data_IF_461981276460
#
_entry.id   IF_461981276460
#
_cell.length_a   1.000
_cell.length_b   1.000
_cell.length_c   1.000
_cell.angle_alpha   90.00
_cell.angle_beta   90.00
_cell.angle_gamma   90.00
#
_symmetry.space_group_name_H-M   'P 1'
#
loop_
_entity.id
_entity.type
_entity.pdbx_description
1 polymer ?
#
# COMPACT_ATOMS: atom_id res chain seq x y z
N UNK A 1 6.77 8.47 11.78
CA UNK A 1 7.58 8.12 13.13
C UNK A 1 7.21 6.95 13.11
N UNK A 2 5.91 6.03 13.03
CA UNK A 2 6.02 4.62 13.53
C UNK A 2 6.72 3.62 12.99
N UNK A 3 6.64 3.39 11.43
CA UNK A 3 8.10 2.43 11.04
C UNK A 3 9.75 2.46 11.35
N UNK A 4 9.88 4.09 11.83
CA UNK A 4 11.22 4.08 12.32
C UNK A 4 10.92 3.42 13.91
N UNK A 5 10.24 3.65 14.88
CA UNK A 5 10.23 3.42 15.91
C UNK A 5 9.77 1.53 15.74
N UNK A 6 9.36 1.34 14.82
CA UNK A 6 9.41 -0.40 14.99
C UNK A 6 10.42 -0.99 14.33
N UNK A 7 11.50 -0.30 13.69
CA UNK A 7 12.96 -0.58 13.34
C UNK A 7 13.54 -0.43 14.57
N UNK A 8 13.45 0.05 15.11
CA UNK A 8 13.94 0.33 16.21
C UNK A 8 13.80 -0.45 17.68
N UNK A 9 12.82 -0.81 17.81
CA UNK A 9 12.10 -1.60 18.88
C UNK A 9 12.33 -3.13 18.29
N UNK A 10 12.60 -3.49 16.88
CA UNK A 10 12.79 -4.35 16.32
C UNK A 10 14.58 -5.01 16.46
N UNK A 11 14.99 -3.91 16.35
CA UNK A 11 16.76 -4.12 16.71
C UNK A 11 16.92 -4.07 18.35
N UNK A 12 16.11 -4.02 18.99
CA UNK A 12 16.47 -4.47 21.09
C UNK A 12 15.69 -5.34 20.81
N UNK A 13 14.95 -5.83 20.41
CA UNK A 13 14.81 -7.22 20.69
C UNK A 13 12.91 -7.37 21.13
N UNK A 14 12.59 -6.04 21.15
CA UNK A 14 11.29 -5.53 21.86
C UNK A 14 10.11 -6.35 21.65
N UNK A 15 10.31 -6.69 20.36
CA UNK A 15 9.47 -7.49 19.72
C UNK A 15 9.05 -9.19 19.63
N UNK A 16 10.20 -9.79 20.57
CA UNK A 16 10.01 -10.90 20.30
C UNK A 16 9.28 -11.24 21.32
N UNK A 17 8.45 -11.04 22.31
CA UNK A 17 7.17 -11.48 22.61
C UNK A 17 5.95 -11.18 22.09
N UNK A 18 6.09 -10.71 20.88
CA UNK A 18 4.78 -10.47 19.83
C UNK A 18 5.08 -11.48 18.63
N UNK A 19 6.01 -12.50 19.05
CA UNK A 19 6.20 -13.45 18.11
C UNK A 19 5.94 -15.15 18.71
N UNK A 20 6.30 -14.79 19.78
CA UNK A 20 6.17 -16.43 20.61
C UNK A 20 5.05 -17.22 20.42
N UNK A 21 3.86 -16.05 20.38
CA UNK A 21 2.46 -16.89 20.76
C UNK A 21 2.24 -18.10 19.75
N UNK A 22 1.10 -18.62 19.66
CA UNK A 22 0.71 -19.49 19.09
C UNK A 22 0.24 -19.01 17.61
N UNK A 23 -0.65 -18.04 17.14
CA UNK A 23 -1.23 -16.98 16.63
C UNK A 23 -0.28 -16.43 15.78
N UNK A 24 0.95 -15.86 16.42
CA UNK A 24 2.12 -15.41 15.76
C UNK A 24 3.64 -16.19 14.98
N UNK A 25 3.09 -17.35 15.78
CA UNK A 25 4.17 -18.59 15.04
C UNK A 25 3.50 -18.91 13.47
N UNK A 26 2.39 -19.16 13.85
CA UNK A 26 1.31 -19.49 12.22
C UNK A 26 1.77 -18.93 11.56
N UNK A 27 1.16 -17.34 11.81
CA UNK A 27 1.62 -15.96 10.79
C UNK A 27 2.95 -16.29 10.63
N UNK A 28 4.08 -16.68 10.80
CA UNK A 28 5.55 -16.52 10.95
C UNK A 28 5.71 -15.23 11.35
N UNK A 29 5.30 -14.44 12.36
CA UNK A 29 5.29 -12.89 12.62
C UNK A 29 7.18 -12.22 12.67
N UNK A 30 7.80 -13.21 13.11
CA UNK A 30 9.24 -13.20 13.50
C UNK A 30 9.93 -12.98 12.39
N UNK A 31 9.62 -13.94 11.17
CA UNK A 31 10.24 -13.76 9.76
C UNK A 31 9.69 -12.34 8.80
N UNK A 32 8.21 -12.71 9.24
CA UNK A 32 8.04 -11.11 8.63
C UNK A 32 8.34 -10.11 8.99
N UNK A 33 8.43 -9.55 10.34
CA UNK A 33 9.28 -8.18 11.15
C UNK A 33 10.48 -8.73 10.70
N UNK A 34 11.22 -9.59 10.80
CA UNK A 34 12.81 -9.67 9.85
C UNK A 34 13.36 -9.00 8.49
N UNK A 35 12.53 -9.27 7.72
CA UNK A 35 11.62 -8.99 6.02
C UNK A 35 11.82 -7.75 5.92
N UNK A 36 11.12 -7.27 7.24
CA UNK A 36 10.74 -5.83 6.89
C UNK A 36 12.05 -4.84 6.27
N UNK A 37 13.00 -5.45 6.84
CA UNK A 37 14.28 -4.67 6.87
C UNK A 37 14.97 -4.66 5.39
N UNK A 38 15.11 -5.72 4.75
CA UNK A 38 15.10 -6.34 3.24
C UNK A 38 13.56 -5.79 2.09
N UNK A 39 13.02 -5.22 2.80
CA UNK A 39 11.23 -4.94 1.67
C UNK A 39 10.79 -6.20 1.29
N UNK A 40 9.53 -5.86 0.60
CA UNK A 40 9.15 -6.87 -0.43
C UNK A 40 8.54 -7.89 0.60
N UNK A 41 7.75 -7.72 1.76
CA UNK A 41 7.74 -9.57 2.81
C UNK A 41 6.83 -10.31 1.90
N UNK A 42 5.45 -9.00 1.33
CA UNK A 42 4.75 -10.02 0.46
C UNK A 42 5.35 -11.05 -0.75
N UNK A 43 6.26 -10.54 -1.41
CA UNK A 43 7.17 -11.72 -2.34
C UNK A 43 7.85 -12.76 -1.44
N UNK A 44 8.99 -12.44 -0.66
CA UNK A 44 9.31 -12.92 0.31
C UNK A 44 8.86 -13.84 1.22
N UNK A 45 7.90 -13.60 1.15
CA UNK A 45 7.16 -14.65 2.18
C UNK A 45 5.64 -15.79 1.11
N UNK A 46 6.19 -15.11 -0.31
CA UNK A 46 5.11 -15.94 -1.04
C UNK A 46 3.57 -15.62 -0.93
N UNK A 47 3.41 -14.35 0.25
CA UNK A 47 1.82 -14.26 0.27
C UNK A 47 0.60 -14.13 -1.49
N UNK A 48 1.62 -13.64 -2.49
CA UNK A 48 0.87 -13.50 -3.67
C UNK A 48 0.33 -15.02 -4.29
N UNK A 49 1.26 -15.98 -4.11
CA UNK A 49 0.98 -17.24 -4.41
C UNK A 49 -0.41 -17.93 -3.67
N UNK A 50 -1.64 -17.16 -3.67
CA UNK A 50 -2.78 -17.08 -2.78
C UNK A 50 -3.59 -16.59 -3.77
N UNK A 51 -4.37 -16.81 -4.74
CA UNK A 51 -5.27 -16.93 -5.33
C UNK A 51 -6.79 -16.99 -4.00
N UNK A 52 -7.55 -17.21 -4.03
CA UNK A 52 -8.49 -17.73 -3.27
C UNK A 52 -8.92 -18.35 -2.56
N UNK A 53 -7.85 -18.86 -1.37
CA UNK A 53 -8.02 -20.15 -0.99
C UNK A 53 -8.53 -20.06 0.55
N UNK A 54 -8.90 -21.76 0.77
CA UNK A 54 -9.76 -21.76 2.15
C UNK A 54 -8.70 -21.36 3.24
N UNK A 55 -7.38 -20.48 3.68
CA UNK A 55 -6.96 -20.31 4.54
C UNK A 55 -7.31 -18.92 4.35
N UNK A 56 -8.10 -18.49 4.16
CA UNK A 56 -8.20 -16.71 4.41
C UNK A 56 -8.31 -16.33 6.23
N UNK A 57 -7.06 -15.71 6.28
CA UNK A 57 -7.06 -15.13 7.76
C UNK A 57 -8.09 -14.30 7.76
N UNK A 58 -9.51 -14.53 8.92
CA UNK A 58 -10.20 -14.01 9.31
C UNK A 58 -10.19 -13.94 10.44
N UNK A 59 -10.49 -12.59 11.08
CA UNK A 59 -10.54 -12.41 12.32
C UNK A 59 -12.33 -12.28 12.90
N UNK A 60 -12.51 -12.23 14.14
CA UNK A 60 -14.01 -12.10 14.23
C UNK A 60 -14.87 -10.83 13.98
N UNK A 61 -15.88 -10.85 13.15
CA UNK A 61 -16.31 -9.83 12.10
C UNK A 61 -17.96 -9.41 13.08
N UNK A 62 -18.19 -8.29 13.31
CA UNK A 62 -19.61 -8.23 14.06
C UNK A 62 -20.67 -7.91 12.95
N UNK A 63 -21.67 -8.65 13.91
CA UNK A 63 -23.55 -8.56 13.17
C UNK A 63 -23.87 -7.49 13.00
N UNK A 64 -22.81 -6.24 12.97
CA UNK A 64 -23.24 -4.76 12.78
C UNK A 64 -22.47 -4.41 11.59
N UNK A 65 -21.32 -4.83 11.18
CA UNK A 65 -20.39 -4.99 10.36
C UNK A 65 -21.04 -4.07 8.67
N UNK A 66 -22.38 -4.24 8.71
CA UNK A 66 -23.09 -3.95 7.32
C UNK A 66 -23.44 -2.44 7.66
N UNK A 67 -23.81 -1.75 9.12
CA UNK A 67 -24.08 -0.43 9.23
C UNK A 67 -22.91 0.17 8.84
N UNK A 68 -21.73 -0.22 8.74
CA UNK A 68 -20.19 0.56 8.60
C UNK A 68 -19.27 0.51 7.22
N UNK A 69 -19.95 -0.83 6.60
CA UNK A 69 -19.38 -1.02 5.50
C UNK A 69 -20.62 -1.93 4.70
N UNK A 70 -20.24 -1.57 3.15
CA UNK A 70 -21.24 -1.97 2.19
C UNK A 70 -20.57 -3.09 1.52
N UNK A 71 -21.05 -4.17 0.98
CA UNK A 71 -20.39 -5.19 -0.32
C UNK A 71 -20.67 -4.28 -1.60
N UNK A 72 -19.41 -4.73 -2.41
CA UNK A 72 -19.78 -4.69 -4.07
C UNK A 72 -18.62 -5.32 -4.62
N UNK A 73 -19.01 -5.49 -5.61
CA UNK A 73 -18.55 -6.01 -7.02
C UNK A 73 -17.45 -5.46 -7.38
N UNK A 74 -15.52 -5.68 -7.24
CA UNK A 74 -14.75 -5.65 -8.02
C UNK A 74 -14.36 -6.40 -8.69
N UNK A 75 -14.23 -6.03 -10.15
CA UNK A 75 -13.76 -6.56 -11.31
C UNK A 75 -12.35 -5.96 -11.96
N UNK A 76 -11.35 -5.36 -10.67
CA UNK A 76 -10.28 -4.32 -11.03
C UNK A 76 -9.32 -5.04 -10.85
N UNK A 77 -7.91 -5.44 -11.74
CA UNK A 77 -7.27 -6.11 -12.18
C UNK A 77 -6.23 -6.48 -10.58
N UNK A 78 -5.99 -8.65 -11.09
CA UNK A 78 -4.90 -8.83 -9.66
C UNK A 78 -5.77 -9.36 -8.27
N UNK A 79 -5.26 -9.56 -7.50
CA UNK A 79 -4.88 -10.06 -6.15
C UNK A 79 -6.37 -10.22 -5.48
N UNK A 80 -7.12 -8.77 -5.69
CA UNK A 80 -8.23 -8.19 -5.08
C UNK A 80 -9.48 -8.76 -5.66
N UNK A 81 -9.77 -9.28 -7.44
CA UNK A 81 -10.85 -10.08 -7.60
C UNK A 81 -12.18 -10.39 -6.87
N UNK A 82 -13.01 -9.98 -7.21
CA UNK A 82 -14.16 -10.37 -6.38
C UNK A 82 -15.14 -9.51 -5.77
N UNK A 83 -15.79 -10.28 -4.64
CA UNK A 83 -16.03 -9.67 -3.47
C UNK A 83 -15.79 -9.06 -2.70
N UNK A 84 -15.83 -7.66 -2.60
CA UNK A 84 -15.39 -6.67 -1.46
C UNK A 84 -16.40 -6.21 -0.50
N UNK A 85 -15.60 -5.53 0.55
CA UNK A 85 -16.19 -4.79 1.14
C UNK A 85 -15.34 -3.18 1.64
N UNK A 86 -16.53 -2.29 1.17
CA UNK A 86 -15.90 -0.81 0.96
C UNK A 86 -16.81 -0.27 2.21
N UNK A 87 -15.97 0.89 2.89
CA UNK A 87 -16.53 1.48 4.29
C UNK A 87 -17.56 2.43 3.93
N UNK A 88 -18.80 2.65 5.02
CA UNK A 88 -19.49 3.83 4.23
C UNK A 88 -18.40 5.27 4.23
N UNK A 89 -18.74 6.40 3.18
CA UNK A 89 -17.90 7.34 3.93
C UNK A 89 -18.85 7.85 4.82
N UNK A 90 -18.44 8.38 6.06
CA UNK A 90 -18.34 8.90 7.70
C UNK A 90 -17.08 9.12 8.33
N UNK A 91 -17.22 9.66 9.24
CA UNK A 91 -16.49 10.40 10.46
C UNK A 91 -15.72 9.92 10.46
N UNK A 92 -15.56 8.47 10.45
CA UNK A 92 -14.65 6.96 11.08
C UNK A 92 -13.85 6.41 10.29
N UNK A 93 -14.01 7.55 8.50
CA UNK A 93 -13.42 6.97 7.54
C UNK A 93 -12.29 7.74 7.45
N UNK A 94 -13.20 9.69 7.77
CA UNK A 94 -12.36 10.54 7.29
C UNK A 94 -10.80 11.02 7.89
N UNK A 95 -11.28 10.27 9.37
CA UNK A 95 -10.37 10.39 10.51
C UNK A 95 -8.86 9.43 9.97
N UNK A 96 -9.06 8.46 8.79
CA UNK A 96 -8.27 7.84 8.73
C UNK A 96 -7.27 8.47 7.31
N UNK A 97 -7.95 9.27 6.38
CA UNK A 97 -7.89 10.14 5.73
C UNK A 97 -7.48 11.68 5.99
N UNK A 98 -7.48 12.25 6.63
CA UNK A 98 -7.22 13.49 6.99
C UNK A 98 -6.70 14.77 6.11
N UNK A 99 -8.20 15.06 5.47
CA UNK A 99 -8.50 15.53 4.56
C UNK A 99 -7.99 17.18 4.94
N UNK A 100 -7.64 17.55 5.94
CA UNK A 100 -7.28 19.05 5.68
C UNK A 100 -5.93 19.23 6.33
N UNK A 101 -5.06 19.05 5.06
CA UNK A 101 -4.12 19.70 5.38
C UNK A 101 -2.95 20.55 4.30
N UNK A 102 -2.37 21.79 4.20
CA UNK A 102 -2.16 22.55 3.36
C UNK A 102 -0.67 21.79 3.28
N UNK A 103 -0.43 21.46 1.89
CA UNK A 103 1.03 20.70 1.52
C UNK A 103 2.22 21.35 2.03
N UNK A 104 2.17 22.57 2.59
CA UNK A 104 3.18 23.82 2.53
C UNK A 104 3.44 23.19 3.96
N UNK A 105 2.56 22.76 4.46
CA UNK A 105 2.76 22.51 6.56
C UNK A 105 2.22 21.01 7.07
N UNK A 106 2.86 19.80 5.92
CA UNK A 106 2.24 18.97 6.79
C UNK A 106 3.63 18.14 7.33
N UNK A 107 3.18 18.01 9.00
CA UNK A 107 4.91 17.33 9.43
C UNK A 107 4.58 15.82 9.11
N UNK A 108 3.76 15.48 8.14
CA UNK A 108 3.65 13.45 8.46
C UNK A 108 4.20 12.85 6.97
N UNK A 109 4.74 12.13 7.00
CA UNK A 109 5.95 11.41 5.83
C UNK A 109 5.19 11.92 4.40
N UNK A 110 5.50 11.62 3.23
CA UNK A 110 4.99 11.88 2.10
C UNK A 110 4.11 11.31 1.46
N UNK A 111 4.11 9.66 1.96
CA UNK A 111 2.59 8.90 1.68
C UNK A 111 1.52 8.60 2.46
N UNK A 112 1.34 9.84 3.54
CA UNK A 112 0.29 9.98 4.08
C UNK A 112 -0.45 11.48 3.99
N UNK A 113 0.56 12.02 2.71
CA UNK A 113 0.03 13.60 2.20
C UNK A 113 -1.17 13.09 1.37
N UNK A 114 -2.23 14.21 0.98
CA UNK A 114 -3.56 14.15 -0.07
C UNK A 114 -2.96 14.24 -0.93
N UNK A 115 -3.98 13.74 -1.53
CA UNK A 115 -3.56 13.45 -3.31
C UNK A 115 -3.48 14.69 -4.36
N UNK A 116 -2.68 14.91 -4.64
CA UNK A 116 -2.87 16.31 -5.43
C UNK A 116 -3.26 16.27 -7.10
N UNK A 117 -4.59 16.51 -7.63
CA UNK A 117 -4.63 15.71 -8.65
C UNK A 117 -4.63 17.44 -9.66
N UNK A 118 -3.00 17.04 -10.26
CA UNK A 118 -2.69 17.85 -11.10
C UNK A 118 -3.37 17.52 -12.57
N UNK A 119 -3.70 18.46 -13.37
CA UNK A 119 -3.96 17.74 -14.91
C UNK A 119 -2.54 17.77 -15.54
N UNK A 120 -2.15 16.68 -15.57
CA UNK A 120 -0.81 16.67 -16.24
C UNK A 120 -0.60 17.05 -17.74
N UNK A 121 -0.14 17.41 -18.26
CA UNK A 121 0.42 18.57 -19.68
C UNK A 121 0.34 17.30 -20.60
N UNK A 122 -0.10 16.82 -21.90
CA UNK A 122 0.21 16.25 -23.10
C UNK A 122 1.26 15.60 -22.92
N UNK A 123 1.51 14.30 -23.01
CA UNK A 123 2.90 13.72 -22.91
C UNK A 123 3.93 13.48 -24.86
N UNK A 124 4.97 13.30 -24.54
CA UNK A 124 5.62 13.26 -26.01
C UNK A 124 5.76 11.78 -26.02
N UNK A 125 5.65 12.01 -27.40
CA UNK A 125 5.56 10.32 -28.14
C UNK A 125 6.75 9.79 -27.77
N UNK A 126 6.67 8.18 -27.69
CA UNK A 126 7.95 7.59 -27.49
C UNK A 126 7.24 6.26 -28.12
N UNK A 127 8.84 5.79 -28.85
CA UNK A 127 8.62 4.26 -28.79
C UNK A 127 9.33 3.52 -27.51
N UNK A 128 8.03 2.92 -26.93
CA UNK A 128 8.27 2.19 -25.85
C UNK A 128 9.22 1.12 -26.49
N UNK A 129 10.56 1.14 -24.97
CA UNK A 129 11.38 0.35 -25.65
C UNK A 129 10.70 -1.15 -25.43
N UNK A 130 11.12 -2.27 -26.47
CA UNK A 130 10.60 -3.49 -25.92
C UNK A 130 10.93 -3.88 -25.15
N UNK A 131 10.23 -4.07 -24.01
CA UNK A 131 10.94 -4.44 -23.13
C UNK A 131 11.84 -5.71 -23.09
N UNK A 132 12.79 -5.72 -22.60
CA UNK A 132 14.03 -6.61 -22.26
C UNK A 132 13.90 -6.91 -20.81
N UNK A 133 13.07 -8.08 -20.05
CA UNK A 133 13.19 -8.20 -18.93
C UNK A 133 14.43 -7.53 -17.75
N UNK A 134 14.38 -6.82 -17.27
CA UNK A 134 15.85 -6.55 -16.41
C UNK A 134 16.51 -8.05 -15.58
N UNK A 135 17.37 -8.06 -16.01
CA UNK A 135 17.98 -9.72 -15.95
C UNK A 135 17.52 -10.21 -14.28
N UNK A 136 16.55 -9.40 -13.43
CA UNK A 136 16.15 -9.72 -12.11
C UNK A 136 14.61 -9.09 -11.57
N UNK A 137 13.98 -8.43 -12.23
CA UNK A 137 12.33 -7.60 -11.67
C UNK A 137 11.57 -7.13 -12.82
N UNK A 138 10.70 -8.72 -12.60
CA UNK A 138 8.93 -8.40 -12.64
C UNK A 138 8.95 -8.11 -11.25
N UNK A 139 8.43 -6.40 -11.09
CA UNK A 139 7.20 -5.86 -10.17
C UNK A 139 8.45 -6.10 -8.54
N UNK A 140 9.67 -6.17 -8.62
CA UNK A 140 10.34 -6.17 -6.91
C UNK A 140 10.59 -4.79 -6.40
N UNK A 141 10.59 -4.61 -5.26
CA UNK A 141 11.48 -3.84 -4.05
C UNK A 141 12.81 -2.96 -5.05
N UNK A 142 12.47 -1.85 -4.57
CA UNK A 142 13.60 -0.71 -4.57
C UNK A 142 15.09 -1.35 -3.97
N UNK A 143 14.58 -1.80 -2.48
CA UNK A 143 15.87 -2.59 -1.56
C UNK A 143 16.38 -3.47 -2.38
N UNK A 144 15.88 -4.48 -3.62
CA UNK A 144 16.91 -5.63 -4.07
C UNK A 144 17.29 -5.15 -5.36
N UNK A 145 17.09 -4.22 -5.75
CA UNK A 145 17.46 -3.21 -6.91
C UNK A 145 18.94 -2.85 -6.65
N UNK A 146 20.11 -3.43 -7.14
CA UNK A 146 21.28 -2.77 -7.69
C UNK A 146 21.36 -1.63 -8.15
N UNK A 147 22.23 -0.22 -7.50
CA UNK A 147 22.56 0.89 -8.17
C UNK A 147 22.98 0.78 -9.64
N UNK A 148 22.35 1.04 -10.87
CA UNK A 148 22.90 1.06 -12.26
C UNK A 148 24.17 1.95 -11.92
N UNK A 149 25.49 1.61 -12.03
CA UNK A 149 26.85 2.06 -12.39
C UNK A 149 26.21 2.84 -13.21
N UNK A 150 26.67 4.55 -13.22
CA UNK A 150 26.77 5.33 -14.41
C UNK A 150 28.08 5.97 -14.53
N UNK A 151 28.94 5.76 -15.20
CA UNK A 151 30.00 6.60 -15.72
C UNK A 151 30.06 7.72 -16.44
N UNK A 152 29.04 8.14 -16.46
CA UNK A 152 28.92 9.36 -17.23
C UNK A 152 28.13 10.40 -16.42
N UNK A 153 28.78 11.86 -16.43
CA UNK A 153 28.47 12.66 -15.60
C UNK A 153 26.67 12.93 -15.82
N UNK A 154 25.86 12.71 -16.70
CA UNK A 154 24.25 12.99 -17.02
C UNK A 154 23.69 12.16 -15.96
N UNK A 155 22.28 12.93 -16.18
CA UNK A 155 22.04 11.85 -14.83
C UNK A 155 20.79 10.33 -15.50
N UNK A 156 20.70 10.02 -14.19
CA UNK A 156 20.30 8.54 -14.72
C UNK A 156 18.75 8.42 -14.21
N UNK A 157 17.37 8.40 -14.16
CA UNK A 157 16.51 8.24 -13.36
C UNK A 157 16.24 6.30 -13.68
N UNK A 158 16.24 6.00 -12.83
CA UNK A 158 15.00 4.47 -12.37
C UNK A 158 13.82 3.84 -12.33
N UNK A 159 13.00 3.29 -12.81
CA UNK A 159 12.01 2.91 -12.41
C UNK A 159 12.46 1.52 -11.41
N UNK A 160 12.05 2.06 -9.90
CA UNK A 160 12.58 1.05 -9.17
C UNK A 160 11.32 -0.29 -8.97
N UNK A 161 10.56 0.14 -8.65
CA UNK A 161 9.12 -0.74 -8.20
C UNK A 161 7.85 0.45 -8.36
N UNK A 162 6.59 -0.76 -8.70
CA UNK A 162 5.48 -0.67 -8.48
C UNK A 162 4.53 -1.55 -7.50
N UNK A 163 3.42 -0.95 -6.61
CA UNK A 163 2.99 -1.57 -5.96
C UNK A 163 1.69 -1.18 -5.78
N UNK A 164 0.48 -2.15 -5.93
CA UNK A 164 -0.78 -1.83 -5.58
C UNK A 164 -1.10 -1.45 -4.03
N UNK A 165 -1.70 0.19 -3.70
CA UNK A 165 -2.19 0.29 -2.69
C UNK A 165 -3.37 0.25 -2.49
N UNK A 166 -4.29 0.56 -3.07
CA UNK A 166 -6.23 0.34 -2.66
C UNK A 166 -6.67 0.39 -4.11
N UNK A 167 -7.97 -0.41 -4.16
CA UNK A 167 -8.92 -0.76 -4.87
C UNK A 167 -9.40 0.84 -4.96
N UNK A 168 -9.37 2.17 -4.54
CA UNK A 168 -10.40 2.61 -4.81
C UNK A 168 -11.57 2.73 -3.78
N UNK A 169 -12.68 3.91 -4.23
CA UNK A 169 -14.23 3.60 -3.87
C UNK A 169 -15.20 3.96 -4.53
N UNK A 170 -15.85 3.07 -4.92
CA UNK A 170 -16.92 2.86 -5.81
C UNK A 170 -18.02 4.49 -6.00
N UNK A 171 -18.59 4.41 -4.58
CA UNK A 171 -19.62 5.43 -4.30
C UNK A 171 -18.66 7.01 -4.05
N UNK A 172 -17.49 7.11 -4.47
CA UNK A 172 -16.90 8.53 -4.34
C UNK A 172 -16.05 8.12 -5.28
N UNK A 173 -16.25 7.83 -6.47
CA UNK A 173 -15.62 7.85 -8.21
C UNK A 173 -14.06 7.37 -7.59
N UNK A 174 -13.58 6.34 -6.81
CA UNK A 174 -12.36 6.66 -6.92
C UNK A 174 -11.13 5.57 -7.40
N UNK A 175 -10.52 5.32 -8.46
CA UNK A 175 -10.41 4.42 -9.09
C UNK A 175 -8.75 3.62 -8.46
N UNK A 176 -7.86 2.95 -9.35
CA UNK A 176 -6.93 1.94 -7.98
C UNK A 176 -5.67 3.20 -8.00
N UNK A 177 -5.19 2.75 -6.36
CA UNK A 177 -3.94 3.49 -6.32
C UNK A 177 -3.14 2.75 -6.31
N UNK A 178 -1.47 3.18 -7.07
CA UNK A 178 -0.51 2.51 -7.07
C UNK A 178 0.77 3.16 -6.52
N UNK A 179 1.62 2.51 -6.08
CA UNK A 179 2.84 3.60 -5.42
C UNK A 179 3.79 2.90 -6.41
N UNK A 180 4.67 4.27 -6.73
CA UNK A 180 6.05 4.16 -7.96
C UNK A 180 7.21 4.50 -7.00
N UNK A 181 7.64 3.52 -7.43
CA UNK A 181 9.34 3.98 -6.27
C UNK A 181 10.25 4.13 -7.74
N UNK A 182 11.24 5.55 -7.58
CA UNK A 182 12.26 5.33 -8.76
C UNK A 182 13.51 6.15 -7.98
N UNK A 183 14.53 6.14 -8.71
CA UNK A 183 15.94 6.01 -7.66
C UNK A 183 16.60 7.34 -8.81
N UNK A 184 17.86 8.26 -8.51
CA UNK A 184 18.15 8.87 -9.02
C UNK A 184 19.61 7.94 -8.67
N UNK A 185 20.46 7.24 -9.79
CA UNK A 185 21.48 6.62 -9.77
C UNK A 185 22.69 7.83 -10.46
N UNK A 186 22.02 8.69 -10.08
CA UNK A 186 23.50 9.69 -10.75
C UNK A 186 23.72 10.30 -9.01
N UNK A 187 25.38 11.09 -9.58
CA UNK A 187 25.91 11.43 -8.52
C UNK A 187 25.88 12.95 -8.19
N UNK A 188 24.58 13.31 -8.90
CA UNK A 188 24.52 14.95 -8.97
C UNK A 188 22.84 14.86 -8.57
N UNK A 189 22.08 15.87 -7.69
CA UNK A 189 20.93 16.28 -7.46
C UNK A 189 20.16 16.39 -9.15
N UNK A 190 18.80 16.01 -8.96
CA UNK A 190 17.98 16.98 -10.00
C UNK A 190 17.34 17.94 -9.06
N UNK A 191 17.58 18.84 -9.70
CA UNK A 191 16.81 19.73 -9.07
C UNK A 191 15.48 20.29 -10.15
N UNK A 192 15.91 19.78 -11.49
CA UNK A 192 14.60 20.08 -12.69
C UNK A 192 13.38 19.22 -11.76
N UNK A 193 12.29 19.96 -12.08
CA UNK A 193 10.84 18.65 -12.24
C UNK A 193 10.39 18.15 -13.13
N UNK A 194 10.08 17.15 -12.73
CA UNK A 194 9.49 15.81 -14.04
C UNK A 194 8.33 14.95 -13.35
N UNK A 195 7.67 14.66 -14.28
CA UNK A 195 6.32 13.44 -14.18
C UNK A 195 6.59 11.94 -14.78
N UNK A 196 5.91 11.70 -13.40
CA UNK A 196 5.95 10.55 -13.22
C UNK A 196 4.71 9.95 -13.27
N UNK A 197 4.23 9.27 -14.33
CA UNK A 197 2.82 9.03 -15.00
C UNK A 197 2.54 7.49 -15.07
N UNK A 198 1.19 6.65 -14.83
CA UNK A 198 0.79 6.08 -14.77
C UNK A 198 -0.67 5.88 -16.26
N UNK A 199 -0.64 5.20 -16.54
CA UNK A 199 -1.37 4.92 -17.88
C UNK A 199 -1.93 3.62 -17.90
N UNK A 200 -3.66 3.50 -18.33
CA UNK A 200 -4.35 1.85 -18.28
C UNK A 200 -4.35 1.73 -19.75
N UNK A 201 -3.88 0.76 -20.21
CA UNK A 201 -4.73 0.26 -21.24
C UNK A 201 -4.69 -1.49 -21.58
N UNK A 202 -5.61 -1.64 -22.57
CA UNK A 202 -5.37 -3.12 -22.82
C UNK A 202 -3.93 -3.85 -23.87
N UNK A 203 -3.26 -3.06 -24.37
CA UNK A 203 -2.48 -3.42 -25.07
C UNK A 203 -0.87 -3.08 -24.52
N UNK A 204 0.30 -3.67 -24.82
CA UNK A 204 1.59 -3.73 -24.21
C UNK A 204 2.03 -2.31 -25.31
N UNK A 205 1.50 -2.30 -26.41
CA UNK A 205 1.99 -0.21 -26.97
C UNK A 205 1.12 0.83 -26.21
N UNK A 206 1.77 1.38 -25.89
CA UNK A 206 0.95 3.15 -25.40
C UNK A 206 0.65 3.65 -26.77
N UNK A 207 -0.82 3.87 -26.53
CA UNK A 207 -1.68 4.69 -27.25
C UNK A 207 -2.85 5.79 -26.98
N UNK A 208 -2.65 6.93 -27.86
CA UNK A 208 -3.28 8.11 -27.26
C UNK A 208 -4.67 8.26 -26.70
N UNK A 209 -4.75 8.94 -25.35
CA UNK A 209 -5.95 9.05 -24.98
C UNK A 209 -5.94 8.00 -24.10
N UNK A 210 -5.37 6.62 -23.39
CA UNK A 210 -5.62 6.30 -22.92
C UNK A 210 -5.55 6.36 -21.06
N UNK A 211 -6.52 6.28 -20.25
CA UNK A 211 -6.80 6.61 -19.04
C UNK A 211 -5.35 6.61 -18.09
N UNK A 212 -5.14 7.94 -17.77
CA UNK A 212 -3.98 8.61 -17.41
C UNK A 212 -3.79 9.08 -15.96
N UNK A 213 -2.78 9.17 -15.04
CA UNK A 213 -2.61 10.08 -14.36
C UNK A 213 -1.25 9.96 -13.54
N UNK A 214 -0.92 11.07 -12.93
CA UNK A 214 0.70 11.21 -13.23
C UNK A 214 1.27 12.45 -11.62
N UNK A 215 1.95 12.78 -11.24
CA UNK A 215 2.61 13.28 -10.33
C UNK A 215 3.82 14.04 -10.57
N UNK A 216 4.16 15.48 -10.53
CA UNK A 216 5.11 16.21 -10.83
C UNK A 216 5.93 15.83 -9.79
N UNK A 217 7.27 15.07 -9.84
CA UNK A 217 8.49 15.49 -8.84
C UNK A 217 8.85 16.72 -8.83
N UNK A 218 9.45 17.44 -7.88
CA UNK A 218 10.20 18.90 -8.04
C UNK A 218 11.65 18.79 -8.12
N UNK A 219 12.53 17.96 -7.16
CA UNK A 219 13.67 17.23 -7.01
C UNK A 219 14.13 15.60 -6.48
N UNK A 220 15.00 15.30 -6.56
CA UNK A 220 15.14 14.17 -6.49
C UNK A 220 16.81 14.28 -6.15
N UNK A 221 17.37 13.94 -4.58
CA UNK A 221 18.71 14.12 -4.59
C UNK A 221 19.82 12.72 -5.00
N UNK A 222 20.90 13.04 -4.89
CA UNK A 222 22.05 12.32 -5.49
C UNK A 222 22.14 10.94 -5.27
N UNK A 223 21.75 9.16 -5.53
CA UNK A 223 22.01 8.36 -5.08
C UNK A 223 19.83 8.19 -4.56
N UNK A 224 19.16 8.90 -4.27
CA UNK A 224 18.56 8.50 -3.44
C UNK A 224 16.99 7.73 -4.07
N UNK A 225 16.77 6.72 -3.76
CA UNK A 225 15.24 6.30 -3.86
C UNK A 225 14.15 7.10 -3.43
N UNK A 226 13.15 8.04 -4.03
CA UNK A 226 12.18 8.58 -4.01
C UNK A 226 10.29 7.41 -4.13
N UNK A 227 9.32 7.66 -3.76
CA UNK A 227 8.60 7.57 -4.16
C UNK A 227 6.97 8.44 -4.20
N UNK A 228 5.71 7.78 -5.03
CA UNK A 228 4.99 8.47 -5.41
C UNK A 228 3.91 7.50 -5.09
N UNK A 229 2.51 8.26 -5.00
CA UNK A 229 1.02 7.75 -5.12
C UNK A 229 0.18 8.50 -6.22
N UNK A 230 -0.21 7.42 -6.83
CA UNK A 230 -0.60 7.74 -8.15
C UNK A 230 -2.15 7.02 -8.32
N UNK A 231 -2.93 7.92 -8.35
CA UNK A 231 -4.29 7.38 -8.53
C UNK A 231 -4.70 7.23 -9.67
N UNK A 232 -5.02 6.41 -10.36
CA UNK A 232 -6.02 6.05 -11.67
C UNK A 232 -7.15 6.39 -10.91
N UNK A 233 -7.62 6.99 -12.87
CA UNK A 233 -9.09 7.59 -12.63
C UNK A 233 -10.32 6.01 -12.99
N UNK A 234 -11.34 6.28 -12.15
CA UNK A 234 -12.47 4.33 -11.73
C UNK A 234 -12.56 4.10 -13.09
N UNK A 235 -12.53 4.98 -14.17
CA UNK A 235 -13.20 4.35 -15.90
C UNK A 235 -12.59 3.13 -15.69
N UNK A 236 -10.84 3.12 -15.33
CA UNK A 236 -9.86 1.74 -15.92
C UNK A 236 -10.38 0.20 -15.11
N UNK A 237 -11.55 0.50 -14.79
CA UNK A 237 -12.09 -0.94 -14.13
C UNK A 237 -13.51 -0.89 -15.21
N UNK A 238 -13.68 -0.64 -16.13
CA UNK A 238 -14.72 -0.51 -17.25
C UNK A 238 -14.10 -0.07 -18.57
N UNK A 239 -12.91 -0.58 -18.95
CA UNK A 239 -12.04 -0.54 -20.26
C UNK A 239 -12.45 -1.26 -21.36
N UNK A 240 -13.49 -2.46 -21.04
CA UNK A 240 -14.04 -3.57 -21.98
C UNK A 240 -15.35 -4.18 -21.56
N UNK A 241 -15.82 -5.21 -21.53
CA UNK A 241 -16.54 -6.06 -21.91
C UNK A 241 -16.60 -7.35 -22.01
N UNK A 242 -16.99 -8.53 -21.51
CA UNK A 242 -16.17 -9.91 -21.26
C UNK A 242 -17.31 -10.43 -22.03
N UNK A 243 -17.44 -11.69 -22.33
CA UNK A 243 -18.72 -12.54 -22.88
C UNK A 243 -20.37 -12.28 -22.87
N UNK A 244 -20.29 -12.03 -21.25
CA UNK A 244 -21.67 -11.76 -20.60
C UNK A 244 -22.08 -10.13 -20.26
N UNK A 245 -21.29 -9.16 -21.22
CA UNK A 245 -21.59 -8.42 -21.01
C UNK A 245 -21.27 -7.14 -19.89
N UNK A 246 -20.08 -8.01 -18.82
CA UNK A 246 -19.86 -7.37 -17.10
C UNK A 246 -18.73 -6.57 -18.11
N UNK A 247 -18.86 -5.12 -17.27
CA UNK A 247 -17.12 -4.64 -17.27
C UNK A 247 -15.73 -5.51 -17.12
N UNK A 248 -15.04 -5.17 -18.30
CA UNK A 248 -13.78 -5.45 -17.72
C UNK A 248 -12.88 -4.92 -17.43
N UNK A 249 -11.80 -5.21 -16.37
CA UNK A 249 -10.56 -3.55 -16.00
C UNK A 249 -9.70 -3.55 -16.97
N UNK A 250 -8.81 -2.56 -17.39
CA UNK A 250 -7.21 -2.29 -17.87
C UNK A 250 -6.19 -3.91 -17.44
N UNK A 251 -5.83 -4.29 -18.97
CA UNK A 251 -4.68 -5.48 -18.87
C UNK A 251 -3.73 -5.28 -18.82
N UNK A 252 -3.09 -3.91 -18.67
CA UNK A 252 -1.96 -3.17 -18.91
C UNK A 252 -1.40 -2.25 -17.80
N UNK A 253 -0.24 -1.96 -17.14
CA UNK A 253 -0.24 -0.72 -16.57
C UNK A 253 1.11 0.11 -17.21
N UNK A 254 0.80 0.82 -17.43
CA UNK A 254 2.29 1.50 -18.63
C UNK A 254 2.66 2.48 -16.97
N UNK A 255 4.09 2.11 -16.41
CA UNK A 255 4.61 3.04 -15.72
C UNK A 255 5.43 4.04 -16.66
N UNK A 256 6.06 5.35 -16.19
CA UNK A 256 7.00 6.11 -16.61
C UNK A 256 7.14 7.14 -15.73
N UNK A 257 8.68 7.25 -15.36
CA UNK A 257 9.39 8.08 -14.73
C UNK A 257 9.91 9.03 -15.98
N UNK A 258 10.04 10.37 -15.86
CA UNK A 258 10.35 11.48 -16.93
C UNK A 258 9.59 11.20 -18.22
N UNK A 259 8.06 10.85 -17.74
CA UNK A 259 6.97 10.81 -19.31
C UNK A 259 6.99 11.92 -19.91
N UNK A 260 7.73 13.10 -19.59
CA UNK A 260 7.73 14.26 -20.84
C UNK A 260 9.60 14.48 -21.33
N UNK A 261 10.08 13.22 -20.71
CA UNK A 261 11.65 13.63 -21.62
C UNK A 261 12.23 15.10 -21.08
N UNK A 262 12.15 15.42 -19.83
CA UNK A 262 12.63 16.71 -19.36
C UNK A 262 13.71 16.59 -18.63
N UNK A 263 14.38 15.07 -18.36
CA UNK A 263 15.79 15.07 -17.78
C UNK A 263 16.67 14.60 -18.62
N UNK A 264 17.79 15.58 -19.01
CA UNK A 264 18.80 14.89 -19.83
C UNK A 264 19.47 13.52 -19.15
N UNK A 265 19.54 12.47 -19.64
CA UNK A 265 19.71 10.69 -19.06
C UNK A 265 20.46 10.38 -19.87
N UNK A 266 21.46 9.61 -19.19
CA UNK A 266 22.99 8.38 -19.85
C UNK A 266 21.62 7.46 -20.68
N UNK A 267 20.63 6.90 -19.78
CA UNK A 267 19.97 6.00 -20.29
C UNK A 267 18.40 5.98 -19.94
N UNK A 268 17.57 5.95 -20.98
CA UNK A 268 16.07 5.79 -20.47
C UNK A 268 15.14 4.70 -21.00
N UNK A 269 15.80 3.46 -20.75
CA UNK A 269 15.63 2.27 -21.19
C UNK A 269 14.82 1.45 -19.77
N UNK A 270 15.11 2.28 -18.36
CA UNK A 270 14.92 1.69 -17.38
C UNK A 270 13.83 3.08 -16.67
N UNK A 271 13.61 3.90 -17.59
CA UNK A 271 12.65 4.85 -17.06
C UNK A 271 11.05 3.98 -17.02
N UNK A 272 10.99 3.24 -17.69
CA UNK A 272 9.35 2.58 -18.05
C UNK A 272 9.34 1.32 -17.94
N UNK A 273 8.10 0.89 -17.51
CA UNK A 273 7.33 -0.75 -17.50
C UNK A 273 6.07 -0.90 -18.33
N UNK A 274 5.77 -1.88 -18.68
CA UNK A 274 4.68 -2.30 -19.05
C UNK A 274 4.41 -3.71 -18.29
N UNK A 275 3.24 -3.55 -16.97
CA UNK A 275 2.67 -4.78 -16.29
C UNK A 275 1.83 -5.10 -16.43
N UNK A 276 1.44 -6.23 -16.39
CA UNK A 276 0.02 -7.07 -16.09
C UNK A 276 -0.28 -6.65 -14.38
N UNK A 277 -1.00 -5.84 -14.74
CA UNK A 277 -1.64 -6.00 -12.80
C UNK A 277 -2.07 -6.90 -11.93
N UNK A 278 -2.20 -8.34 -12.81
CA UNK A 278 -2.07 -9.22 -11.95
C UNK A 278 -0.53 -9.73 -11.03
N UNK A 279 0.34 -9.00 -11.95
CA UNK A 279 1.81 -8.86 -11.67
C UNK A 279 2.18 -7.69 -10.79
N UNK A 280 1.63 -7.16 -10.68
CA UNK A 280 1.74 -6.04 -9.54
C UNK A 280 1.19 -5.86 -7.73
N UNK A 281 2.35 -6.18 -6.91
CA UNK A 281 2.26 -7.02 -5.75
C UNK A 281 1.40 -5.79 -4.77
N UNK A 282 0.45 -5.86 -3.59
CA UNK A 282 0.18 -4.93 -2.85
C UNK A 282 1.35 -4.39 -2.06
N UNK A 283 1.20 -3.53 -1.53
CA UNK A 283 2.02 -2.55 -0.46
C UNK A 283 1.93 -3.82 1.02
N UNK A 284 3.05 -3.55 1.54
CA UNK A 284 2.68 -3.87 2.77
C UNK A 284 2.22 -3.43 3.67
N UNK A 285 1.44 -4.26 4.50
CA UNK A 285 0.27 -3.45 5.49
C UNK A 285 1.24 -2.89 6.79
N UNK A 286 0.81 -1.48 6.81
CA UNK A 286 1.53 -0.65 7.77
C UNK A 286 0.14 -0.03 8.41
N UNK A 287 0.88 0.04 10.14
CA UNK A 287 -0.28 0.80 11.18
C UNK A 287 0.17 2.19 11.44
N UNK A 288 -0.39 3.03 11.60
CA UNK A 288 0.06 4.64 11.70
C UNK A 288 -0.10 4.84 13.31
N UNK A 289 -1.22 5.13 13.67
CA UNK A 289 -2.16 5.53 14.67
C UNK A 289 -3.32 5.19 14.99
N UNK A 290 -3.86 5.08 16.52
CA UNK A 290 -5.08 4.27 17.17
C UNK A 290 -5.31 5.63 17.83
N UNK A 291 -6.85 5.27 17.87
CA UNK A 291 -7.86 6.71 18.27
C UNK A 291 -8.87 5.97 18.92
N UNK A 292 -9.09 6.20 20.49
CA UNK A 292 -8.01 6.39 21.30
C UNK A 292 -7.01 5.33 21.12
N UNK A 293 -5.78 6.03 22.09
CA UNK A 293 -4.49 5.64 22.09
C UNK A 293 -4.80 4.55 23.70
N UNK A 294 -5.44 4.77 24.79
CA UNK A 294 -6.18 3.89 25.79
C UNK A 294 -7.86 3.77 25.69
N UNK A 295 -8.25 2.42 26.15
CA UNK A 295 -9.91 2.14 25.66
C UNK A 295 -9.97 0.82 26.92
N UNK A 296 -10.91 0.71 27.43
CA UNK A 296 -11.85 0.16 28.00
C UNK A 296 -12.52 -1.27 27.04
N UNK A 297 -12.17 -1.75 28.26
CA UNK A 297 -12.86 -3.43 27.80
C UNK A 297 -14.19 -3.16 26.79
N UNK A 298 -14.34 -3.70 25.93
CA UNK A 298 -15.63 -3.44 24.91
C UNK A 298 -15.80 -1.97 24.37
N UNK A 299 -14.66 -1.30 24.44
CA UNK A 299 -14.97 0.25 23.74
C UNK A 299 -14.25 0.06 22.76
N UNK A 300 -14.56 0.96 21.76
CA UNK A 300 -14.04 1.35 20.25
C UNK A 300 -13.14 1.81 20.07
N UNK A 301 -12.37 1.66 19.11
CA UNK A 301 -10.69 2.24 18.58
C UNK A 301 -10.45 1.79 17.04
N UNK A 302 -10.46 2.99 16.88
CA UNK A 302 -9.84 3.20 15.18
C UNK A 302 -8.82 3.35 15.39
N UNK A 303 -8.11 2.35 14.09
CA UNK A 303 -6.89 2.07 13.52
C UNK A 303 -6.57 2.68 12.05
N UNK A 304 -5.50 3.76 12.07
CA UNK A 304 -4.94 4.20 10.74
C UNK A 304 -4.03 3.03 9.88
N UNK A 305 -3.77 3.33 9.11
CA UNK A 305 -2.79 2.86 8.51
C UNK A 305 -2.76 2.39 6.78
N UNK A 306 -2.15 1.49 6.08
CA UNK A 306 -2.28 1.32 4.59
C UNK A 306 -2.23 -0.03 4.69
N UNK A 307 -2.20 -0.56 3.09
CA UNK A 307 -2.10 -2.04 2.29
C UNK A 307 -3.18 -2.66 3.33
N UNK A 308 -4.24 -2.71 4.32
CA UNK A 308 -4.48 -3.85 5.00
C UNK A 308 -5.59 -4.67 4.12
N UNK A 309 -5.58 -4.21 2.63
CA UNK A 309 -6.71 -4.91 1.70
C UNK A 309 -7.92 -4.26 1.66
N UNK A 310 -9.01 -4.58 0.89
CA UNK A 310 -10.25 -4.37 0.97
C UNK A 310 -11.17 -5.55 1.38
N UNK A 311 -11.19 -6.95 2.17
CA UNK A 311 -10.83 -7.98 2.77
C UNK A 311 -10.67 -7.66 4.43
N UNK A 312 -11.84 -7.99 5.40
CA UNK A 312 -11.60 -8.09 6.96
C UNK A 312 -10.75 -9.19 6.62
N UNK A 313 -9.51 -8.99 7.49
CA UNK A 313 -8.30 -9.46 7.86
C UNK A 313 -8.70 -9.97 9.56
N UNK A 314 -7.75 -9.82 9.88
CA UNK A 314 -7.63 -9.87 11.44
C UNK A 314 -7.26 -8.66 12.47
N UNK A 315 -7.86 -8.67 13.82
CA UNK A 315 -7.29 -7.57 14.71
C UNK A 315 -6.45 -8.72 15.70
N UNK A 316 -5.11 -8.59 15.60
CA UNK A 316 -4.57 -9.46 16.93
C UNK A 316 -4.11 -8.43 18.07
N UNK A 317 -4.77 -8.59 19.31
CA UNK A 317 -4.55 -7.87 20.35
C UNK A 317 -3.69 -8.81 21.21
N UNK A 318 -1.97 -8.33 21.52
CA UNK A 318 -1.48 -8.98 22.35
C UNK A 318 -1.40 -8.20 23.36
N UNK A 319 -1.46 -8.98 24.99
CA UNK A 319 -1.71 -8.31 26.50
C UNK A 319 -0.89 -9.46 27.22
N UNK A 320 -0.65 -8.82 27.96
CA UNK A 320 0.21 -10.36 28.99
C UNK A 320 0.85 -11.54 28.79
N UNK A 321 1.25 -11.84 27.33
CA UNK A 321 1.75 -13.21 26.49
C UNK A 321 0.76 -13.44 25.71
N UNK A 322 -0.81 -13.16 26.08
CA UNK A 322 -1.92 -13.63 25.73
C UNK A 322 -1.86 -13.17 24.14
N UNK A 323 -2.85 -13.92 23.12
CA UNK A 323 -3.06 -13.62 22.14
C UNK A 323 -4.58 -13.31 21.76
N UNK A 324 -5.12 -12.65 21.69
CA UNK A 324 -6.88 -12.38 21.95
C UNK A 324 -6.85 -11.60 20.29
N UNK A 325 -8.12 -11.96 19.42
CA UNK A 325 -8.58 -11.59 19.05
C UNK A 325 -9.95 -10.30 19.30
N UNK A 326 -9.69 -8.89 18.52
CA UNK A 326 -10.52 -8.02 18.79
C UNK A 326 -11.66 -8.02 17.51
N UNK A 327 -12.81 -8.27 18.04
CA UNK A 327 -14.28 -7.86 16.88
C UNK A 327 -14.08 -6.68 16.04
N UNK A 328 -13.99 -6.93 15.01
CA UNK A 328 -13.85 -5.61 13.58
C UNK A 328 -15.41 -5.21 13.04
N UNK A 329 -15.59 -4.07 13.78
CA UNK A 329 -16.76 -3.33 13.01
C UNK A 329 -16.55 -2.80 12.09
N UNK A 330 -15.86 -2.31 11.23
CA UNK A 330 -15.49 -1.66 10.03
C UNK A 330 -13.84 -2.12 9.33
N UNK A 331 -13.67 -2.21 8.18
CA UNK A 331 -12.58 -2.56 7.66
C UNK A 331 -12.51 -1.55 6.53
N UNK A 332 -11.43 -1.02 6.27
CA UNK A 332 -11.02 0.03 4.88
C UNK A 332 -9.34 -0.46 4.62
N UNK A 333 -8.77 -0.43 3.56
CA UNK A 333 -7.62 -0.47 2.85
C UNK A 333 -6.14 0.54 4.34
N UNK A 334 -7.23 1.95 4.22
CA UNK A 334 -6.40 2.86 5.32
C UNK A 334 -6.80 2.32 6.73
N UNK A 335 -7.25 2.01 6.84
CA UNK A 335 -8.01 1.55 8.40
C UNK A 335 -8.98 0.72 9.19
N UNK A 336 -8.86 0.55 9.79
CA UNK A 336 -9.99 -0.49 10.72
C UNK A 336 -11.02 -0.32 11.92
N UNK A 337 -11.90 -0.62 12.19
CA UNK A 337 -12.61 -0.28 13.75
C UNK A 337 -12.87 -1.59 14.13
N UNK A 338 -12.74 -1.27 15.42
CA UNK A 338 -12.31 -2.80 16.50
C UNK A 338 -13.05 -2.70 17.50
N UNK A 339 -13.85 -3.08 17.85
CA UNK A 339 -14.14 -3.51 19.87
C UNK A 339 -12.83 -4.04 20.49
N UNK A 340 -12.43 -3.56 21.34
CA UNK A 340 -11.52 -3.84 22.44
C UNK A 340 -11.96 -5.09 23.30
N UNK A 341 -11.30 -6.61 23.01
CA UNK A 341 -11.45 -7.64 23.70
C UNK A 341 -12.18 -7.11 25.11
N UNK A 342 -12.79 -8.56 25.65
CA UNK A 342 -13.25 -8.47 27.22
C UNK A 342 -12.02 -8.74 27.88
N UNK A 343 -11.45 -7.75 28.78
CA UNK A 343 -10.27 -7.89 29.48
C UNK A 343 -10.88 -7.35 30.72
N UNK A 344 -10.22 -7.82 31.90
CA UNK A 344 -10.69 -7.36 32.98
C UNK A 344 -9.40 -7.18 33.64
N UNK A 345 -8.73 -6.17 33.43
CA UNK A 345 -7.11 -5.99 33.99
C UNK A 345 -7.03 -5.14 35.11
N UNK A 346 -6.47 -5.67 36.41
CA UNK A 346 -6.82 -5.09 38.04
C UNK A 346 -6.12 -3.86 37.75
N UNK A 347 -5.61 -3.59 37.20
CA UNK A 347 -4.33 -1.98 37.15
C UNK A 347 -4.48 -1.97 35.08
N UNK A 348 -4.04 -0.58 34.81
CA UNK A 348 -3.93 -0.66 33.78
C UNK A 348 -2.41 -1.62 33.14
N UNK A 349 -3.09 -2.00 31.67
CA UNK A 349 -2.21 -2.61 31.16
C UNK A 349 -1.65 -2.10 29.88
N UNK A 350 -0.57 -2.36 29.37
CA UNK A 350 -0.23 -2.26 28.17
C UNK A 350 -0.41 -3.44 27.18
N UNK A 351 -1.11 -3.35 26.19
CA UNK A 351 -1.37 -4.35 25.05
C UNK A 351 -0.39 -4.38 23.53
N UNK A 352 -0.41 -4.96 22.58
CA UNK A 352 0.18 -4.28 21.15
C UNK A 352 -1.04 -5.18 20.67
N UNK A 353 -1.77 -3.52 19.40
CA UNK A 353 -2.27 -3.87 18.71
C UNK A 353 -1.96 -4.80 16.78
N UNK A 354 -2.25 -5.52 16.41
CA UNK A 354 -1.43 -6.14 15.00
C UNK A 354 -2.96 -6.07 14.26
N UNK A 355 -2.71 -6.10 12.99
CA UNK A 355 -3.29 -5.83 11.86
C UNK A 355 -3.28 -7.36 11.00
N UNK A 356 -3.92 -7.83 10.66
CA UNK A 356 -3.19 -8.98 10.07
C UNK A 356 -3.91 -9.37 8.68
N UNK A 357 -4.05 -8.40 7.35
CA UNK A 357 -4.52 -8.60 5.99
C UNK A 357 -4.93 -9.99 5.78
N UNK A 358 -5.67 -10.30 5.04
CA UNK A 358 -6.46 -11.56 4.80
C UNK A 358 -5.56 -12.56 4.19
N UNK A 359 -4.21 -12.50 3.32
CA UNK A 359 -3.10 -13.15 2.88
C UNK A 359 -2.22 -13.39 3.92
N UNK A 360 -2.55 -13.28 5.27
CA UNK A 360 -1.31 -13.04 6.24
C UNK A 360 -0.53 -12.45 6.62
N UNK A 361 -0.42 -11.31 5.79
CA UNK A 361 0.89 -10.12 5.75
C UNK A 361 0.45 -9.61 7.05
N UNK A 362 1.31 -8.85 8.18
CA UNK A 362 0.96 -8.45 8.78
C UNK A 362 1.58 -7.26 9.11
N UNK A 363 0.78 -5.99 9.80
CA UNK A 363 1.34 -4.84 10.02
C UNK A 363 2.44 -4.85 11.35
N UNK A 364 3.05 -3.64 11.36
CA UNK A 364 4.01 -2.86 12.47
C UNK A 364 2.90 -2.82 13.69
N UNK A 365 3.57 -3.50 15.27
CA UNK A 365 2.26 -3.60 15.82
C UNK A 365 2.05 -2.24 16.50
N UNK A 366 0.93 -1.76 17.05
CA UNK A 366 0.67 -0.43 17.73
C UNK A 366 0.52 -0.88 19.14
N UNK A 367 0.78 0.20 20.18
CA UNK A 367 0.53 0.42 21.70
C UNK A 367 -0.52 1.01 22.26
N UNK A 368 -1.12 0.07 22.99
CA UNK A 368 -2.52 0.66 23.15
C UNK A 368 -2.46 0.38 24.85
N UNK A 369 -2.93 1.44 25.78
CA UNK A 369 -3.25 1.38 27.15
C UNK A 369 -4.89 0.68 27.63
N UNK A 370 -5.08 -0.42 27.95
CA UNK A 370 -6.17 -0.86 27.84
C UNK A 370 -6.28 -0.10 29.84
N UNK A 371 -7.56 0.14 29.89
CA UNK A 371 -8.17 0.66 31.10
C UNK A 371 -8.57 -0.28 32.01
N UNK A 372 -8.54 0.11 33.41
CA UNK A 372 -9.53 -0.89 34.49
C UNK A 372 -10.88 -0.43 33.75
N UNK A 373 -12.01 -1.40 34.50
CA UNK A 373 -13.40 -1.19 34.13
C UNK A 373 -13.91 0.48 34.93
#
# INVERSE_FOLDING_TARGET
MAKAQHHNRLKKGELDRLTAGKTARSLKLAEQYRMVRHGDVARRMGFYNHGPRPNFHRGLVSPKYNQYCFKHGYWGPSLFVGVHWYPKWSPWVRWSWGYVCDPYWDPRPIYCRPVVYALAPAWVYWETPVWTPLPAVACGTWVDLPPVMISDPRSDLQLAAVRFVDPGHPDEKLGPRYRVWFRNNGNRPIARPFDVMLLAGNEEQLAVNLPQAGVRVTAIEAGEVQSVDIRLPIEVYAMGRDAKGNPTPFTVLHVLVDAAEEIAETTKANNGASLAPADVLPIDPAAFELEPIAAKSGGEVLLAGEGFGPQPGRILLVVGGEEIDAEILGWYDLGVRFTMPKLMPARLAEAEVIVVRGDGAAANPLKITVLPD
#
